data_IF_364099607485
#
_entry.id   IF_364099607485
#
_cell.length_a   1.000
_cell.length_b   1.000
_cell.length_c   1.000
_cell.angle_alpha   90.00
_cell.angle_beta   90.00
_cell.angle_gamma   90.00
#
_symmetry.space_group_name_H-M   'P 1'
#
loop_
_entity.id
_entity.type
_entity.pdbx_description
1 polymer ?
#
# COMPACT_ATOMS: atom_id res chain seq x y z
N UNK A 1 -0.52 -14.34 4.12
CA UNK A 1 -1.92 -14.28 4.03
C UNK A 1 -2.32 -12.77 3.97
N UNK A 2 -1.90 -11.96 5.32
CA UNK A 2 -2.88 -10.57 4.72
C UNK A 2 -2.45 -9.46 3.71
N UNK A 3 -1.10 -10.26 3.04
CA UNK A 3 -0.70 -9.34 1.99
C UNK A 3 -1.62 -9.43 0.28
N UNK A 4 -2.34 -10.94 0.62
CA UNK A 4 -3.42 -11.34 0.29
C UNK A 4 -4.95 -11.22 0.34
N UNK A 5 -5.16 -11.63 1.58
CA UNK A 5 -6.59 -10.84 2.22
C UNK A 5 -6.90 -9.97 2.16
N UNK A 6 -6.00 -8.55 2.82
CA UNK A 6 -6.34 -7.44 3.11
C UNK A 6 -6.62 -7.20 4.59
N UNK A 7 -6.46 -8.34 5.35
CA UNK A 7 -7.01 -8.35 6.54
C UNK A 7 -8.84 -8.63 6.88
N UNK A 8 -9.25 -8.59 5.39
CA UNK A 8 -10.71 -8.87 6.18
C UNK A 8 -11.43 -10.23 6.51
N UNK A 9 -12.13 -9.94 7.39
CA UNK A 9 -12.77 -10.71 8.70
C UNK A 9 -12.73 -11.97 7.94
N UNK A 10 -13.52 -12.21 6.93
CA UNK A 10 -14.37 -13.35 6.53
C UNK A 10 -13.46 -14.50 5.65
N UNK A 11 -12.55 -13.68 5.20
CA UNK A 11 -11.16 -14.73 4.20
C UNK A 11 -10.21 -14.77 5.24
N UNK A 12 -10.09 -14.39 6.42
CA UNK A 12 -9.47 -14.63 7.54
C UNK A 12 -9.46 -16.00 8.33
N UNK A 13 -10.81 -16.36 8.50
CA UNK A 13 -11.96 -16.92 9.08
C UNK A 13 -11.83 -18.43 7.93
N UNK A 14 -11.36 -18.33 6.84
CA UNK A 14 -11.70 -19.42 6.36
C UNK A 14 -10.05 -20.02 5.96
N UNK A 15 -8.84 -19.25 6.68
CA UNK A 15 -7.32 -20.04 7.06
C UNK A 15 -7.38 -20.98 8.04
N UNK A 16 -6.93 -22.31 7.12
CA UNK A 16 -6.19 -23.36 7.84
C UNK A 16 -4.82 -22.95 8.87
N UNK A 17 -4.78 -23.06 10.01
CA UNK A 17 -3.60 -22.82 10.93
C UNK A 17 -2.12 -24.09 10.72
N UNK A 18 -2.94 -25.29 10.42
CA UNK A 18 -2.00 -26.25 10.20
C UNK A 18 -1.30 -26.38 8.83
N UNK A 19 -1.78 -25.15 8.02
CA UNK A 19 -1.42 -25.06 6.73
C UNK A 19 -0.51 -24.45 5.95
N UNK A 20 0.54 -23.92 5.39
CA UNK A 20 1.23 -23.12 5.07
C UNK A 20 0.80 -21.78 4.72
N UNK A 21 1.04 -20.49 4.27
CA UNK A 21 0.67 -18.99 3.88
C UNK A 21 0.19 -19.74 1.95
N UNK A 22 1.24 -20.59 2.16
CA UNK A 22 1.11 -21.24 0.49
C UNK A 22 0.18 -21.83 -0.11
N UNK A 23 -0.13 -22.90 0.94
CA UNK A 23 -1.15 -23.89 0.95
C UNK A 23 -2.36 -23.39 1.22
N UNK A 24 -3.02 -22.46 2.03
CA UNK A 24 -3.92 -21.77 1.84
C UNK A 24 -4.39 -20.89 0.76
N UNK A 25 -3.45 -20.06 0.42
CA UNK A 25 -3.60 -19.32 -1.01
C UNK A 25 -4.02 -19.75 -1.99
N UNK A 26 -2.94 -21.38 -2.20
CA UNK A 26 -3.38 -21.98 -3.28
C UNK A 26 -4.97 -22.38 -3.02
N UNK A 27 -5.78 -23.31 -2.29
CA UNK A 27 -6.68 -23.29 -1.72
C UNK A 27 -7.74 -22.27 -1.57
N UNK A 28 -7.43 -21.22 -1.20
CA UNK A 28 -8.98 -19.87 -1.62
C UNK A 28 -8.30 -19.28 -3.09
N UNK A 29 -7.69 -19.09 -3.60
CA UNK A 29 -7.32 -18.82 -4.60
C UNK A 29 -7.44 -19.10 -6.17
N UNK A 30 -7.15 -20.38 -6.25
CA UNK A 30 -6.76 -21.28 -7.22
C UNK A 30 -7.26 -22.48 -7.58
N UNK A 31 -8.49 -22.24 -7.26
CA UNK A 31 -9.54 -23.60 -7.47
C UNK A 31 -10.75 -22.88 -7.86
N UNK A 32 -11.60 -23.79 -9.03
CA UNK A 32 -12.77 -23.24 -9.44
C UNK A 32 -13.74 -23.42 -8.07
N UNK A 33 -14.80 -22.56 -7.87
CA UNK A 33 -15.85 -22.37 -6.57
C UNK A 33 -14.79 -21.86 -5.67
N UNK A 34 -13.69 -21.87 -5.43
CA UNK A 34 -12.98 -21.29 -3.93
C UNK A 34 -13.10 -19.67 -3.71
N UNK A 35 -13.23 -19.27 -2.59
CA UNK A 35 -13.98 -18.16 -2.00
C UNK A 35 -13.00 -16.73 -2.86
N UNK A 36 -12.00 -17.30 -2.99
CA UNK A 36 -11.42 -15.87 -3.45
C UNK A 36 -11.26 -15.73 -5.36
N UNK A 37 -11.79 -17.08 -5.69
CA UNK A 37 -12.02 -17.49 -7.38
C UNK A 37 -12.31 -16.59 -7.83
N UNK A 38 -13.85 -15.95 -7.41
CA UNK A 38 -15.23 -15.45 -8.23
C UNK A 38 -15.21 -14.22 -7.26
N UNK A 39 -14.94 -13.85 -5.91
CA UNK A 39 -15.12 -12.97 -5.20
C UNK A 39 -15.14 -11.44 -5.50
N UNK A 40 -14.33 -11.22 -6.01
CA UNK A 40 -14.06 -9.74 -7.25
C UNK A 40 -15.55 -9.57 -8.16
N UNK A 41 -15.43 -10.70 -9.23
CA UNK A 41 -16.70 -10.32 -9.66
C UNK A 41 -18.00 -10.12 -8.93
N UNK A 42 -18.16 -10.80 -8.18
CA UNK A 42 -19.14 -10.89 -7.11
C UNK A 42 -19.34 -9.50 -6.38
N UNK A 43 -18.06 -9.15 -5.81
CA UNK A 43 -18.00 -8.11 -4.29
C UNK A 43 -19.08 -6.48 -5.93
N UNK A 44 -18.33 -6.65 -7.34
CA UNK A 44 -18.36 -5.64 -8.11
C UNK A 44 -19.81 -5.70 -8.75
N UNK A 45 -20.55 -6.49 -8.73
CA UNK A 45 -21.45 -7.00 -9.57
C UNK A 45 -22.52 -6.96 -7.90
N UNK A 46 -22.38 -6.95 -7.23
CA UNK A 46 -23.55 -6.81 -5.71
C UNK A 46 -23.75 -5.14 -5.58
N UNK A 47 -22.11 -4.26 -5.51
CA UNK A 47 -21.80 -3.13 -4.84
C UNK A 47 -22.25 -2.13 -6.09
N UNK A 48 -22.01 -2.34 -7.24
CA UNK A 48 -22.33 -1.40 -8.16
C UNK A 48 -22.81 -1.95 -9.89
N UNK A 49 -23.73 -3.42 -9.61
CA UNK A 49 -24.64 -3.51 -10.31
C UNK A 49 -24.43 -3.55 -11.84
N UNK A 50 -25.37 -2.26 -12.89
CA UNK A 50 -24.97 -1.92 -14.03
C UNK A 50 -23.84 -1.14 -14.52
N UNK A 51 -23.29 -0.33 -13.29
CA UNK A 51 -22.19 0.25 -13.70
C UNK A 51 -20.74 -0.46 -12.82
N UNK A 52 -20.84 -1.78 -12.65
CA UNK A 52 -19.53 -2.53 -12.12
C UNK A 52 -18.61 -2.44 -13.12
N UNK A 53 -18.68 -2.68 -14.65
CA UNK A 53 -17.64 -2.65 -15.06
C UNK A 53 -16.97 -1.37 -15.58
N UNK A 54 -17.32 -0.23 -15.14
CA UNK A 54 -16.70 0.60 -15.11
C UNK A 54 -15.59 0.73 -13.89
N UNK A 55 -16.01 0.42 -12.84
CA UNK A 55 -15.86 0.59 -11.62
C UNK A 55 -14.49 -0.31 -11.54
N UNK A 56 -14.19 -1.41 -12.11
CA UNK A 56 -13.61 -2.89 -12.31
C UNK A 56 -12.43 -2.37 -13.43
N UNK A 57 -13.32 -1.26 -14.31
CA UNK A 57 -11.94 -0.53 -14.94
C UNK A 57 -11.18 0.64 -14.36
N UNK A 58 -11.32 0.72 -13.65
CA UNK A 58 -10.87 1.92 -12.60
C UNK A 58 -9.84 1.38 -11.40
N UNK A 59 -10.44 0.22 -11.10
CA UNK A 59 -9.37 -0.64 -9.81
C UNK A 59 -8.59 -1.21 -10.85
N UNK A 60 -8.41 -1.72 -11.78
CA UNK A 60 -7.78 -2.19 -12.79
C UNK A 60 -6.57 -1.32 -13.25
N UNK A 61 -6.64 0.14 -13.30
CA UNK A 61 -5.80 1.19 -13.96
C UNK A 61 -4.79 1.35 -12.23
N UNK A 62 -5.80 1.06 -11.25
CA UNK A 62 -4.81 1.39 -9.71
C UNK A 62 -4.14 0.57 -9.10
N UNK A 63 -4.16 -0.53 -9.77
CA UNK A 63 -3.57 -2.21 -9.31
C UNK A 63 -2.36 -2.02 -9.44
N UNK A 64 -1.54 -1.22 -11.05
CA UNK A 64 -0.65 -0.84 -11.07
C UNK A 64 0.68 0.25 -9.66
N UNK A 65 -0.30 0.74 -9.52
CA UNK A 65 0.08 2.26 -8.75
C UNK A 65 -0.64 2.98 -8.42
N UNK A 66 -0.43 4.40 -7.34
CA UNK A 66 -1.12 5.11 -7.15
C UNK A 66 -1.39 6.70 -8.49
N UNK A 67 -2.42 6.86 -8.87
CA UNK A 67 -2.44 8.00 -9.89
C UNK A 67 -3.22 8.96 -9.27
N UNK A 68 -2.86 9.87 -10.31
CA UNK A 68 -3.75 11.53 -9.88
C UNK A 68 -4.89 11.21 -10.77
N UNK A 69 -6.08 12.22 -10.62
CA UNK A 69 -7.20 12.26 -11.48
C UNK A 69 -6.80 12.47 -12.93
N UNK A 70 -5.83 13.12 -13.47
CA UNK A 70 -5.88 13.28 -15.09
C UNK A 70 -5.45 12.30 -15.37
N UNK A 71 -4.39 11.54 -14.65
CA UNK A 71 -4.03 10.37 -15.08
C UNK A 71 -4.94 8.87 -15.41
N UNK A 72 -5.55 9.16 -14.23
CA UNK A 72 -6.76 7.79 -14.01
C UNK A 72 -7.61 8.32 -15.71
N UNK A 73 -8.07 9.64 -15.88
CA UNK A 73 -9.12 9.97 -16.89
C UNK A 73 -8.09 9.52 -18.11
N UNK A 74 -6.65 9.67 -18.37
CA UNK A 74 -6.10 9.78 -19.81
C UNK A 74 -6.09 7.77 -19.97
N UNK A 75 -6.00 7.58 -19.13
CA UNK A 75 -5.57 5.86 -18.62
C UNK A 75 -7.40 5.03 -19.14
N UNK A 76 -8.48 5.27 -18.86
CA UNK A 76 -9.32 5.53 -19.46
C UNK A 76 -10.02 6.06 -20.35
N UNK A 77 -9.07 6.43 -21.26
CA UNK A 77 -9.43 6.84 -22.86
C UNK A 77 -10.81 8.07 -22.40
N UNK A 78 -11.51 8.86 -21.26
CA UNK A 78 -12.16 9.79 -21.18
C UNK A 78 -11.27 10.66 -20.81
N UNK A 79 -12.36 11.98 -21.28
CA UNK A 79 -12.46 13.46 -20.58
C UNK A 79 -12.70 13.24 -19.03
N UNK A 80 -11.99 14.45 -18.18
CA UNK A 80 -12.11 14.51 -17.33
C UNK A 80 -13.71 15.35 -16.97
N UNK A 81 -14.45 14.88 -16.07
CA UNK A 81 -15.55 15.35 -15.58
C UNK A 81 -16.39 14.97 -14.74
N UNK A 82 -17.79 14.94 -13.98
CA UNK A 82 -17.75 15.33 -12.96
C UNK A 82 -18.65 13.39 -12.48
N UNK A 83 -18.52 12.70 -13.83
CA UNK A 83 -19.44 11.45 -13.89
C UNK A 83 -17.89 10.25 -13.18
N UNK A 84 -16.74 10.68 -13.58
CA UNK A 84 -15.34 10.14 -13.24
C UNK A 84 -15.14 10.29 -11.56
N UNK A 85 -15.16 11.52 -11.39
CA UNK A 85 -15.55 11.97 -9.60
C UNK A 85 -15.96 11.41 -8.96
N UNK A 86 -17.86 11.32 -9.52
CA UNK A 86 -18.42 10.56 -8.77
C UNK A 86 -18.28 9.14 -8.52
N UNK A 87 -17.63 8.59 -9.75
CA UNK A 87 -17.02 6.97 -9.58
C UNK A 87 -15.78 6.76 -8.67
N UNK A 88 -14.94 7.86 -8.44
CA UNK A 88 -13.68 7.70 -7.67
C UNK A 88 -14.31 7.62 -5.97
N UNK A 89 -15.12 8.84 -5.57
CA UNK A 89 -15.98 9.20 -4.69
C UNK A 89 -16.51 7.34 -4.17
N UNK A 90 -17.42 6.85 -5.00
CA UNK A 90 -18.55 6.09 -4.25
C UNK A 90 -17.10 4.71 -4.50
N UNK A 91 -15.80 4.19 -5.56
CA UNK A 91 -14.95 3.87 -4.54
C UNK A 91 -14.15 3.83 -3.70
N UNK A 92 -13.47 5.12 -3.27
CA UNK A 92 -13.26 5.39 -2.25
C UNK A 92 -14.16 5.36 -0.86
N UNK A 93 -15.82 5.57 -0.63
CA UNK A 93 -17.04 5.06 0.01
C UNK A 93 -16.56 3.57 0.32
N UNK A 94 -16.81 2.54 -0.45
CA UNK A 94 -17.18 1.24 -0.20
C UNK A 94 -15.34 0.85 -0.20
N UNK A 95 -14.71 1.64 0.02
CA UNK A 95 -13.02 1.51 0.71
C UNK A 95 -12.16 0.74 -0.47
N UNK A 96 -12.49 0.67 -1.47
CA UNK A 96 -11.35 0.19 -2.47
C UNK A 96 -9.85 0.82 -2.94
N UNK A 97 -10.34 2.05 -2.76
CA UNK A 97 -9.71 3.53 -2.96
C UNK A 97 -9.36 4.21 -1.20
N UNK A 98 -8.16 4.38 -1.68
CA UNK A 98 -7.57 5.86 -0.88
C UNK A 98 -7.52 7.05 -1.74
N UNK A 99 -8.10 8.16 -1.29
CA UNK A 99 -7.49 9.58 -1.14
C UNK A 99 -5.90 10.12 -0.62
N UNK A 100 -5.45 10.36 -1.18
CA UNK A 100 -4.14 10.92 -0.34
C UNK A 100 -4.11 12.43 -1.13
N UNK A 101 -4.14 13.26 -0.05
CA UNK A 101 -3.93 15.12 -0.51
C UNK A 101 -2.77 15.27 0.01
N UNK A 102 -2.05 15.88 -1.18
CA UNK A 102 -0.91 16.63 -0.71
C UNK A 102 -1.07 17.71 0.00
N UNK A 103 0.16 17.90 0.74
CA UNK A 103 -0.18 19.36 1.97
C UNK A 103 1.12 19.90 2.20
N UNK A 104 1.15 21.00 2.75
CA UNK A 104 1.89 22.15 2.72
C UNK A 104 3.01 21.74 3.85
N UNK A 105 4.19 21.37 4.10
CA UNK A 105 4.98 21.48 4.40
C UNK A 105 5.07 22.34 5.86
N UNK A 106 4.85 23.64 5.38
CA UNK A 106 5.09 24.77 5.94
C UNK A 106 4.23 25.55 7.18
N UNK A 107 2.86 24.86 7.13
CA UNK A 107 1.67 25.36 7.26
C UNK A 107 0.72 24.12 7.80
N UNK A 108 1.01 22.84 7.16
CA UNK A 108 0.18 21.10 7.61
C UNK A 108 -1.14 21.71 6.48
N UNK A 109 -1.33 22.54 5.70
CA UNK A 109 -2.43 22.69 5.07
C UNK A 109 -2.85 22.12 3.86
N UNK A 110 -3.58 21.26 3.72
CA UNK A 110 -4.36 20.51 2.51
C UNK A 110 -4.21 21.32 0.93
N UNK A 111 -3.52 20.70 0.40
CA UNK A 111 -3.53 20.90 -1.03
C UNK A 111 -4.44 20.45 -1.86
N UNK A 112 -5.22 21.44 -3.44
CA UNK A 112 -6.20 20.64 -3.90
C UNK A 112 -5.55 18.80 -4.84
N UNK A 113 -3.99 19.11 -4.91
CA UNK A 113 -3.38 18.30 -5.57
C UNK A 113 -3.68 16.75 -4.49
N UNK A 114 -4.13 15.89 -5.42
CA UNK A 114 -3.97 14.19 -4.80
C UNK A 114 -4.16 13.24 -5.46
N UNK A 115 -3.80 12.16 -4.68
CA UNK A 115 -3.44 10.81 -5.49
C UNK A 115 -4.48 9.89 -4.85
N UNK A 116 -5.26 9.29 -6.14
CA UNK A 116 -5.86 7.63 -5.53
C UNK A 116 -4.76 6.22 -5.57
N UNK A 117 -5.04 5.61 -4.26
CA UNK A 117 -4.12 4.11 -4.04
C UNK A 117 -5.34 3.47 -4.06
N UNK A 118 -5.38 2.35 -5.19
CA UNK A 118 -5.76 0.61 -4.55
C UNK A 118 -5.15 0.32 -3.32
N UNK A 119 -6.40 0.82 -2.59
CA UNK A 119 -5.89 -0.05 -0.49
C UNK A 119 -6.53 -1.73 -0.34
N UNK A 120 -7.55 -1.55 -1.41
CA UNK A 120 -7.63 -3.38 -1.29
C UNK A 120 -6.95 -4.48 -2.20
N UNK A 121 -6.09 -5.11 -0.97
CA UNK A 121 -4.87 -5.58 -1.30
C UNK A 121 -5.48 -7.29 -1.98
N UNK A 122 -6.44 -7.97 -1.93
CA UNK A 122 -7.19 -8.78 -2.51
C UNK A 122 -7.82 -8.42 -3.78
N UNK A 123 -8.45 -7.10 -4.19
CA UNK A 123 -8.30 -6.94 -5.86
C UNK A 123 -7.12 -6.57 -6.31
N UNK A 124 -5.81 -6.13 -5.62
CA UNK A 124 -4.93 -6.34 -6.60
C UNK A 124 -4.31 -7.91 -6.79
N UNK A 125 -4.19 -8.79 -5.64
CA UNK A 125 -3.84 -10.03 -6.42
C UNK A 125 -4.44 -10.66 -6.97
N UNK A 126 -6.30 -10.08 -6.86
CA UNK A 126 -6.68 -11.16 -8.16
C UNK A 126 -6.66 -10.47 -9.60
N UNK A 127 -6.64 -9.23 -9.64
CA UNK A 127 -6.31 -8.51 -10.72
C UNK A 127 -4.66 -8.92 -11.57
N UNK A 128 -3.51 -9.34 -10.98
CA UNK A 128 -2.37 -9.68 -11.03
C UNK A 128 -2.82 -11.00 -11.14
N UNK A 129 -3.25 -12.09 -10.50
CA UNK A 129 -2.68 -13.75 -10.84
C UNK A 129 -3.89 -14.58 -11.01
N UNK A 130 -5.06 -14.12 -10.58
CA UNK A 130 -6.67 -14.39 -10.82
C UNK A 130 -6.82 -14.19 -12.11
N UNK A 131 -7.70 -13.42 -12.30
CA UNK A 131 -8.18 -13.01 -13.34
C UNK A 131 -7.42 -13.61 -14.36
N UNK A 132 -6.26 -13.10 -15.11
CA UNK A 132 -5.39 -13.47 -16.14
C UNK A 132 -5.12 -14.98 -16.65
N UNK A 133 -5.40 -15.84 -15.01
CA UNK A 133 -5.40 -17.34 -15.50
C UNK A 133 -6.30 -17.81 -15.37
N UNK A 134 -7.85 -17.47 -15.17
CA UNK A 134 -9.25 -18.42 -14.76
C UNK A 134 -8.97 -19.50 -15.63
N UNK A 135 -8.61 -19.48 -16.74
CA UNK A 135 -9.08 -20.68 -17.42
C UNK A 135 -8.20 -21.78 -17.29
N UNK A 136 -6.74 -21.28 -17.23
CA UNK A 136 -5.70 -21.98 -16.48
C UNK A 136 -6.00 -22.94 -15.32
N UNK A 137 -6.46 -22.00 -14.10
CA UNK A 137 -6.67 -22.38 -12.84
C UNK A 137 -8.47 -23.95 -13.23
N UNK A 138 -9.58 -23.48 -13.47
CA UNK A 138 -10.33 -24.73 -14.16
C UNK A 138 -9.55 -25.68 -14.53
N UNK A 139 -9.06 -25.56 -15.62
CA UNK A 139 -7.86 -26.52 -15.99
C UNK A 139 -7.04 -27.30 -15.03
N UNK A 140 -6.90 -27.04 -13.49
CA UNK A 140 -6.04 -27.40 -12.72
C UNK A 140 -4.66 -27.20 -13.36
N UNK A 141 -4.08 -26.23 -14.06
CA UNK A 141 -2.94 -25.85 -14.14
C UNK A 141 -1.98 -24.69 -14.52
N UNK A 142 -2.33 -24.12 -13.17
CA UNK A 142 -2.39 -22.89 -12.59
C UNK A 142 -2.91 -22.80 -10.87
N UNK A 143 -1.62 -22.35 -10.12
CA UNK A 143 0.15 -22.11 -10.81
C UNK A 143 0.53 -23.19 -10.95
N UNK A 144 1.60 -23.30 -11.99
CA UNK A 144 2.44 -24.53 -12.58
C UNK A 144 3.87 -24.36 -11.61
N UNK A 145 3.82 -23.89 -10.67
CA UNK A 145 4.88 -23.87 -9.66
C UNK A 145 4.76 -23.17 -8.41
N UNK A 146 5.88 -23.19 -7.43
CA UNK A 146 5.51 -22.41 -6.01
C UNK A 146 5.14 -21.16 -6.52
N UNK A 147 4.17 -20.62 -5.53
CA UNK A 147 3.67 -19.40 -5.65
C UNK A 147 4.64 -17.75 -5.63
N UNK A 148 5.88 -18.41 -4.67
CA UNK A 148 7.28 -17.56 -4.97
C UNK A 148 7.46 -17.33 -5.94
N UNK A 149 7.81 -18.08 -7.27
CA UNK A 149 7.99 -17.95 -8.04
C UNK A 149 7.05 -17.43 -9.61
N UNK A 150 6.16 -16.87 -8.78
CA UNK A 150 5.42 -15.95 -10.19
C UNK A 150 5.96 -14.95 -10.60
N UNK A 151 5.09 -14.99 -11.53
CA UNK A 151 5.66 -13.31 -12.28
C UNK A 151 5.55 -12.03 -11.36
N UNK A 152 6.90 -11.06 -10.92
CA UNK A 152 6.21 -9.90 -10.14
C UNK A 152 6.07 -10.55 -8.73
N UNK A 153 6.35 -11.47 -8.17
CA UNK A 153 5.74 -11.76 -6.76
C UNK A 153 6.13 -11.01 -5.56
N UNK A 154 7.53 -10.93 -5.69
CA UNK A 154 8.26 -9.89 -4.84
C UNK A 154 7.98 -8.15 -4.62
N UNK A 155 7.70 -7.80 -5.67
CA UNK A 155 7.24 -6.54 -6.18
C UNK A 155 5.84 -6.36 -5.75
N UNK A 156 4.68 -7.19 -6.24
CA UNK A 156 3.46 -7.76 -5.51
C UNK A 156 3.44 -7.10 -3.87
N UNK A 157 4.16 -8.14 -3.72
CA UNK A 157 4.19 -8.45 -2.00
C UNK A 157 4.58 -7.39 -1.77
N UNK A 158 6.11 -6.62 -1.91
CA UNK A 158 6.00 -5.16 -1.55
C UNK A 158 4.61 -4.13 -1.21
N UNK A 159 4.03 -4.12 -2.43
CA UNK A 159 2.92 -3.29 -2.51
C UNK A 159 1.77 -3.83 -2.16
N UNK A 160 1.66 -4.80 -1.64
CA UNK A 160 0.56 -5.23 -0.46
C UNK A 160 1.25 -4.76 0.89
N UNK A 161 1.98 -5.16 0.98
CA UNK A 161 2.95 -4.88 2.14
C UNK A 161 2.73 -3.70 2.66
N UNK A 162 3.57 -2.35 1.78
CA UNK A 162 2.98 -0.89 1.69
C UNK A 162 1.57 -0.82 1.97
N UNK A 163 0.65 -1.33 0.97
CA UNK A 163 -0.83 -1.16 1.36
C UNK A 163 -1.24 -1.56 2.74
N UNK A 164 -0.22 -2.75 3.73
CA UNK A 164 -1.36 -2.71 5.14
C UNK A 164 -0.48 -1.52 5.81
N UNK A 165 0.70 -1.09 5.68
CA UNK A 165 1.11 -0.26 6.74
C UNK A 165 0.15 1.06 6.45
N UNK A 166 0.19 1.06 5.22
CA UNK A 166 -0.91 2.55 4.75
C UNK A 166 -1.92 2.37 5.36
N UNK A 167 -2.66 1.45 6.00
CA UNK A 167 -4.10 1.22 5.67
C UNK A 167 -4.34 1.10 7.60
N UNK A 168 -2.91 1.07 8.10
CA UNK A 168 -2.92 0.84 9.88
C UNK A 168 -2.23 2.01 10.27
N UNK A 169 -2.50 3.12 10.04
CA UNK A 169 -1.51 4.35 10.49
C UNK A 169 -1.83 4.63 11.81
N UNK A 170 -2.95 4.99 12.23
CA UNK A 170 -3.23 4.72 13.95
C UNK A 170 -2.02 3.76 14.66
N UNK A 171 -1.79 2.57 14.29
CA UNK A 171 -0.82 2.12 14.79
C UNK A 171 0.66 1.92 14.64
N UNK A 172 0.80 2.66 13.28
CA UNK A 172 1.99 3.38 13.00
C UNK A 172 2.57 4.18 14.08
N UNK A 173 1.29 5.41 13.93
CA UNK A 173 2.06 6.33 15.17
C UNK A 173 2.02 5.89 16.72
N UNK A 174 1.31 5.05 16.99
CA UNK A 174 1.23 4.44 18.29
C UNK A 174 2.89 3.50 18.73
N UNK A 175 3.20 2.98 17.48
CA UNK A 175 4.65 1.97 17.30
C UNK A 175 5.74 2.96 17.57
N UNK A 176 5.44 4.39 17.02
CA UNK A 176 6.52 4.88 16.63
C UNK A 176 6.45 6.04 18.45
N UNK A 177 5.49 5.87 19.12
CA UNK A 177 5.61 6.53 20.18
C UNK A 177 4.93 7.93 20.36
N UNK A 178 4.09 8.43 18.95
CA UNK A 178 3.86 9.93 18.67
C UNK A 178 2.22 9.95 19.25
N UNK A 179 2.18 11.09 20.04
CA UNK A 179 0.88 11.57 19.95
C UNK A 179 -0.05 11.89 18.95
N UNK A 180 -1.37 11.18 19.27
CA UNK A 180 -2.54 10.98 17.72
C UNK A 180 -2.87 13.14 17.43
N UNK A 181 -3.07 13.23 18.72
CA UNK A 181 -3.15 14.62 18.48
C UNK A 181 -2.10 15.90 18.32
N UNK A 182 -0.84 15.38 18.11
CA UNK A 182 0.14 16.22 17.58
C UNK A 182 0.45 15.97 16.42
N UNK A 183 0.12 15.16 15.45
CA UNK A 183 0.00 14.70 14.32
C UNK A 183 -0.87 15.47 13.66
N UNK A 184 0.07 16.52 12.51
CA UNK A 184 -0.99 17.04 11.82
C UNK A 184 -1.18 16.84 10.40
N UNK A 185 -0.47 15.98 10.17
CA UNK A 185 -0.59 15.34 8.76
C UNK A 185 0.44 13.88 8.93
N UNK A 186 -0.11 12.47 8.29
CA UNK A 186 0.40 11.12 8.71
C UNK A 186 -0.27 10.61 7.00
N UNK A 187 0.22 10.57 5.78
CA UNK A 187 0.07 9.83 4.49
C UNK A 187 1.61 9.80 3.47
N UNK A 188 1.43 8.61 2.68
CA UNK A 188 2.08 9.04 1.47
C UNK A 188 2.33 10.93 0.53
N UNK A 189 3.73 10.75 0.79
CA UNK A 189 4.11 12.31 0.34
C UNK A 189 4.71 12.09 -0.96
N UNK A 190 3.82 13.54 -2.35
CA UNK A 190 4.61 13.90 -3.03
C UNK A 190 5.56 15.45 -3.29
N UNK A 191 6.22 14.87 -3.43
CA UNK A 191 7.16 16.01 -4.16
C UNK A 191 6.93 16.34 -5.63
N UNK A 192 6.46 17.42 -6.04
CA UNK A 192 6.97 17.26 -8.05
C UNK A 192 7.66 18.02 -7.67
N UNK A 193 8.55 17.90 -9.07
CA UNK A 193 9.86 18.22 -9.48
C UNK A 193 9.49 19.43 -10.65
N UNK A 194 10.44 20.25 -9.99
CA UNK A 194 10.51 21.66 -10.84
C UNK A 194 11.83 22.04 -10.80
N UNK A 195 12.44 23.20 -11.79
CA UNK A 195 13.50 23.42 -12.27
C UNK A 195 14.39 23.66 -11.21
N UNK A 196 14.79 23.85 -10.04
CA UNK A 196 15.40 23.95 -9.28
C UNK A 196 14.83 22.85 -8.14
N UNK A 197 14.54 21.73 -7.95
CA UNK A 197 14.26 20.61 -7.60
C UNK A 197 13.68 19.65 -8.03
N UNK A 198 13.94 18.47 -7.46
CA UNK A 198 13.73 17.00 -8.05
C UNK A 198 12.52 16.83 -7.34
N UNK A 199 12.01 15.78 -8.07
CA UNK A 199 10.75 15.40 -7.46
C UNK A 199 11.28 14.03 -6.28
N UNK A 200 10.29 13.89 -5.65
CA UNK A 200 10.27 13.20 -4.17
C UNK A 200 8.93 12.45 -4.02
N UNK A 201 9.34 11.03 -3.92
CA UNK A 201 7.78 10.25 -3.21
C UNK A 201 8.73 9.90 -1.87
N UNK A 202 7.91 9.79 -0.64
CA UNK A 202 8.08 9.42 0.52
C UNK A 202 6.89 8.50 1.08
N UNK A 203 6.93 7.30 1.08
CA UNK A 203 6.25 6.33 1.29
C UNK A 203 4.93 6.48 2.72
N UNK A 204 5.56 7.43 3.07
CA UNK A 204 4.82 7.71 4.72
C UNK A 204 5.55 8.35 5.60
N UNK A 205 5.44 10.04 5.01
CA UNK A 205 5.12 10.74 5.86
C UNK A 205 4.51 11.46 6.86
N UNK A 206 4.99 11.76 8.03
CA UNK A 206 3.94 11.78 9.22
C UNK A 206 4.73 13.11 9.73
N UNK A 207 4.02 14.61 9.70
CA UNK A 207 4.46 15.81 10.46
C UNK A 207 3.56 15.76 11.82
N UNK A 208 4.77 16.52 12.70
CA UNK A 208 4.07 16.54 13.67
C UNK A 208 4.13 18.23 13.89
N UNK A 209 3.28 19.00 15.05
CA UNK A 209 3.46 20.10 15.41
C UNK A 209 4.24 20.80 15.68
N UNK A 210 5.30 19.86 16.43
CA UNK A 210 6.46 20.84 16.55
C UNK A 210 7.77 20.61 16.38
N UNK A 211 7.42 20.46 14.60
CA UNK A 211 8.50 20.66 13.52
C UNK A 211 9.46 19.31 13.55
N UNK A 212 9.18 18.51 14.05
CA UNK A 212 9.16 16.62 13.63
C UNK A 212 8.74 16.31 12.26
N UNK A 213 9.55 15.54 11.21
CA UNK A 213 9.09 14.71 9.79
C UNK A 213 9.75 13.32 10.11
N UNK A 214 8.46 12.52 9.95
CA UNK A 214 9.30 11.05 10.51
C UNK A 214 8.80 10.13 8.75
N UNK A 215 10.29 10.15 8.31
CA UNK A 215 10.17 9.56 6.72
C UNK A 215 10.10 8.66 6.65
N UNK A 216 9.20 7.77 6.56
CA UNK A 216 9.12 6.39 6.56
C UNK A 216 9.24 5.98 5.36
N UNK A 217 10.76 4.97 5.86
CA UNK A 217 10.56 4.09 4.57
C UNK A 217 9.87 2.49 4.52
N UNK A 218 8.87 1.85 3.76
CA UNK A 218 8.66 0.72 3.87
C UNK A 218 8.83 -0.47 3.29
N UNK A 219 9.45 -1.49 3.68
CA UNK A 219 10.20 -2.45 3.07
C UNK A 219 9.66 -3.84 3.17
N UNK A 220 9.59 -4.62 2.05
CA UNK A 220 9.40 -5.88 2.30
C UNK A 220 10.25 -6.68 1.95
N UNK A 221 10.95 -7.69 2.66
CA UNK A 221 11.98 -8.70 1.72
C UNK A 221 11.85 -9.66 2.18
N UNK A 222 12.32 -11.09 2.16
CA UNK A 222 12.41 -12.25 2.32
C UNK A 222 13.87 -12.71 2.60
N UNK A 223 14.61 -11.42 2.56
CA UNK A 223 16.53 -11.61 2.97
C UNK A 223 16.28 -10.74 3.90
N UNK A 224 17.83 -10.31 4.25
CA UNK A 224 18.24 -9.74 5.27
C UNK A 224 18.41 -7.84 4.54
N UNK A 225 17.94 -7.06 5.30
CA UNK A 225 18.02 -5.18 4.72
C UNK A 225 19.38 -5.13 5.24
N UNK A 226 19.91 -5.36 3.68
CA UNK A 226 21.92 -4.36 4.35
C UNK A 226 21.78 -2.92 4.28
N UNK A 227 22.90 -2.58 4.22
CA UNK A 227 23.41 -0.59 3.74
C UNK A 227 22.55 -0.16 3.18
N UNK A 228 22.23 -0.88 2.08
CA UNK A 228 21.51 -0.13 0.58
C UNK A 228 20.23 0.64 1.18
N UNK A 229 19.62 0.22 2.46
CA UNK A 229 18.42 0.88 2.67
C UNK A 229 18.70 2.31 3.15
N UNK A 230 20.06 2.74 3.71
CA UNK A 230 20.23 3.81 4.54
C UNK A 230 20.84 4.37 3.11
N UNK A 231 21.70 4.30 1.90
CA UNK A 231 21.96 4.84 1.33
C UNK A 231 20.47 5.06 0.45
N UNK A 232 19.75 4.54 0.18
CA UNK A 232 18.16 4.62 -0.46
C UNK A 232 17.67 5.85 0.42
N UNK A 233 17.85 5.72 1.46
CA UNK A 233 17.01 6.85 2.33
C UNK A 233 17.65 7.96 2.41
N UNK A 234 19.02 8.14 2.64
CA UNK A 234 19.66 9.03 2.09
C UNK A 234 19.92 10.48 1.07
N UNK A 235 19.78 9.47 -0.35
CA UNK A 235 19.34 9.99 -1.03
C UNK A 235 17.94 10.37 -1.31
N UNK A 236 16.79 9.77 -0.77
CA UNK A 236 15.33 10.59 -0.33
C UNK A 236 15.59 11.42 0.27
N UNK A 237 16.02 11.85 1.24
CA UNK A 237 16.04 12.84 2.17
C UNK A 237 16.85 13.81 1.72
N UNK A 238 18.24 14.13 0.79
CA UNK A 238 18.51 15.08 0.16
C UNK A 238 17.64 15.45 -0.90
N UNK A 239 16.90 15.18 -1.43
CA UNK A 239 15.87 15.52 -2.82
C UNK A 239 14.76 16.03 -1.92
N UNK A 240 14.19 15.79 -0.48
CA UNK A 240 13.27 16.65 0.38
C UNK A 240 13.17 18.17 0.36
N UNK A 241 12.66 18.83 0.13
CA UNK A 241 12.59 20.53 0.45
C UNK A 241 11.59 20.31 1.56
N UNK A 242 12.88 20.95 2.48
CA UNK A 242 11.98 21.09 4.11
C UNK A 242 11.79 22.49 4.70
N UNK A 243 11.47 22.97 5.15
CA UNK A 243 11.15 24.02 6.29
C UNK A 243 11.91 24.22 6.76
N UNK A 244 12.97 25.11 7.18
CA UNK A 244 14.20 25.06 8.05
C UNK A 244 13.57 24.90 9.64
N UNK A 245 12.47 24.76 10.07
CA UNK A 245 12.02 25.26 11.40
C UNK A 245 11.82 23.54 11.59
N UNK A 246 11.83 22.43 10.94
CA UNK A 246 11.68 21.21 10.55
C UNK A 246 12.57 20.50 10.87
N UNK A 247 13.21 19.29 11.46
CA UNK A 247 13.91 18.06 11.70
C UNK A 247 13.81 16.71 10.68
N UNK A 248 14.09 15.90 10.13
CA UNK A 248 13.62 15.05 9.77
C UNK A 248 14.21 13.91 10.54
N UNK A 249 13.78 12.77 10.44
CA UNK A 249 13.29 11.97 11.13
C UNK A 249 13.31 10.59 10.99
N UNK A 250 14.69 9.82 9.89
CA UNK A 250 14.34 8.56 9.46
C UNK A 250 13.57 7.16 9.82
N UNK A 251 12.64 6.61 9.21
CA UNK A 251 12.15 5.55 10.28
C UNK A 251 12.32 4.70 9.28
N UNK A 252 12.62 3.22 9.91
CA UNK A 252 12.23 1.85 8.60
C UNK A 252 10.97 0.98 9.17
N UNK A 253 10.63 0.46 8.37
CA UNK A 253 8.92 0.01 8.65
C UNK A 253 9.32 -1.37 7.94
N UNK A 254 9.52 -2.28 8.31
CA UNK A 254 9.90 -3.69 7.82
C UNK A 254 9.23 -5.11 7.83
N UNK A 255 9.34 -5.79 7.07
CA UNK A 255 8.95 -7.36 7.26
C UNK A 255 10.57 -7.95 6.82
N UNK A 256 10.69 -9.24 6.93
CA UNK A 256 12.06 -9.72 7.08
C UNK A 256 13.16 -8.94 8.03
N UNK A 257 14.56 -9.79 8.19
CA UNK A 257 15.46 -9.51 8.83
C UNK A 257 16.09 -8.05 8.57
N UNK A 258 17.01 -7.31 9.87
CA UNK A 258 17.74 -6.11 9.16
C UNK A 258 19.06 -6.66 10.03
N UNK A 259 20.08 -6.17 8.83
CA UNK A 259 21.59 -6.35 9.48
C UNK A 259 21.79 -5.79 10.82
N UNK A 260 22.89 -6.36 11.30
CA UNK A 260 23.14 -5.73 12.24
C UNK A 260 24.13 -4.52 12.23
N UNK A 261 24.62 -3.92 11.23
CA UNK A 261 25.20 -3.13 10.31
C UNK A 261 24.19 -2.13 10.53
N UNK A 262 23.39 -1.98 10.09
CA UNK A 262 21.65 -0.89 9.78
C UNK A 262 21.71 -0.94 11.44
N UNK A 263 20.96 -1.70 12.42
CA UNK A 263 20.79 -1.26 13.31
C UNK A 263 21.48 -0.64 14.53
N UNK A 264 23.17 -0.44 14.41
CA UNK A 264 24.48 0.02 14.90
C UNK A 264 24.59 1.07 14.29
N UNK A 265 24.54 1.30 12.79
CA UNK A 265 24.12 2.72 12.25
C UNK A 265 23.81 3.99 12.61
N UNK A 266 22.77 3.60 13.97
CA UNK A 266 21.64 4.33 14.52
C UNK A 266 21.91 5.43 13.16
N UNK A 267 21.70 5.06 12.11
CA UNK A 267 20.93 6.41 10.92
C UNK A 267 19.29 6.31 11.14
N UNK A 268 18.29 5.40 11.54
CA UNK A 268 17.17 5.27 11.22
C UNK A 268 17.24 5.82 13.18
N UNK A 269 15.88 7.23 13.40
CA UNK A 269 15.53 7.18 14.34
C UNK A 269 14.54 5.99 15.21
N UNK A 270 14.29 5.29 14.39
CA UNK A 270 13.10 4.10 14.85
C UNK A 270 13.34 2.72 13.59
N UNK A 271 13.42 1.91 13.88
CA UNK A 271 13.33 0.49 13.34
C UNK A 271 12.20 -0.27 13.50
N UNK A 272 11.32 -0.62 12.91
CA UNK A 272 9.70 -1.14 13.31
C UNK A 272 8.83 -2.63 12.66
N UNK A 273 9.78 -3.70 13.06
CA UNK A 273 9.70 -4.88 12.82
C UNK A 273 7.40 -4.85 12.29
N UNK A 274 7.47 -5.26 11.37
CA UNK A 274 5.79 -5.66 10.94
C UNK A 274 5.10 -6.15 12.04
N UNK A 275 5.76 -7.02 12.92
CA UNK A 275 5.01 -8.20 13.53
C UNK A 275 4.40 -7.35 15.22
N UNK A 276 5.43 -6.21 14.99
CA UNK A 276 4.62 -5.19 16.25
C UNK A 276 3.38 -4.64 15.87
N UNK A 277 2.99 -4.59 14.58
CA UNK A 277 0.88 -4.07 14.75
C UNK A 277 0.60 -5.10 14.59
N UNK A 278 0.85 -6.52 14.57
CA UNK A 278 0.27 -7.75 14.86
C UNK A 278 -0.56 -8.54 16.55
N UNK A 279 0.76 -7.62 17.37
CA UNK A 279 0.55 -7.39 19.07
C UNK A 279 -0.77 -7.06 19.28
N UNK A 280 -1.03 -7.18 20.31
CA UNK A 280 -2.76 -6.97 21.00
C UNK A 280 -1.90 -5.91 21.68
N UNK A 281 -2.37 -4.29 21.31
CA UNK A 281 -2.03 -3.33 22.01
C UNK A 281 -2.40 -3.96 23.73
N UNK A 282 -1.59 -3.85 24.57
CA UNK A 282 -1.33 -4.36 26.14
C UNK A 282 -2.37 -2.79 26.97
N UNK A 283 -3.55 -3.41 27.08
CA UNK A 283 -4.63 -2.46 27.57
C UNK A 283 -4.49 -2.10 29.00
#
# INVERSE_FOLDING_TARGET
MLAVTGGVPRYLEEIQPQQTAEQNIGRLCFREGALLFDEFERIFSDLFDKKAQVYRKIVQQLAKGAKDYQEIARSLGRPPGGTLTQHLDDLVSAGFLQRHRAWSLSDGRTLKYHKYRLSDNYSRFYLKYIQPHKEQIVASRYPDRALTFLPGWDSIMALQFENLVLNNGAQVIEALGLSAVDVVNAAPYFQTAAKDRPGAQVDLLIQERFGSLFVCEIKFTRGELGQEVITAMTGKLERLKIPRSMSLRPVLIHCGEVSEAVVQSRFFAHIVPFERFLAESAS
#
